data_IF_630532886874
#
_entry.id   IF_630532886874
#
_cell.length_a   1.000
_cell.length_b   1.000
_cell.length_c   1.000
_cell.angle_alpha   90.00
_cell.angle_beta   90.00
_cell.angle_gamma   90.00
#
_symmetry.space_group_name_H-M   'P 1'
#
loop_
_entity.id
_entity.type
_entity.pdbx_description
1 polymer ?
#
# COMPACT_ATOMS: atom_id res chain seq x y z
N UNK A 1 7.97 13.18 -2.86
CA UNK A 1 8.46 13.31 -1.30
C UNK A 1 8.88 12.01 -1.62
N UNK A 2 9.76 12.19 -0.46
CA UNK A 2 11.00 10.81 -0.16
C UNK A 2 10.58 9.64 0.60
N UNK A 3 10.42 8.47 0.15
CA UNK A 3 9.94 7.61 1.20
C UNK A 3 11.13 7.97 2.32
N UNK A 4 10.46 7.55 3.42
CA UNK A 4 11.17 7.02 4.72
C UNK A 4 12.15 5.63 4.74
N UNK A 5 13.02 6.01 5.58
CA UNK A 5 14.22 4.58 5.30
C UNK A 5 12.94 3.09 5.54
N UNK A 6 12.13 3.10 6.43
CA UNK A 6 11.36 2.08 6.83
C UNK A 6 10.74 1.75 5.05
N UNK A 7 10.36 3.11 4.93
CA UNK A 7 9.35 2.25 3.92
C UNK A 7 10.07 1.90 2.39
N UNK A 8 11.31 2.33 2.20
CA UNK A 8 12.57 1.73 1.48
C UNK A 8 12.82 0.26 1.35
N UNK A 9 12.85 -0.25 3.05
CA UNK A 9 12.93 -1.38 3.39
C UNK A 9 12.21 -2.39 3.08
N UNK A 10 10.65 -2.10 2.97
CA UNK A 10 9.57 -2.58 3.09
C UNK A 10 9.34 -2.66 1.64
N UNK A 11 9.75 -1.63 0.49
CA UNK A 11 9.24 -1.88 -0.36
C UNK A 11 10.38 -3.16 -1.05
N UNK A 12 12.00 -2.97 -0.58
CA UNK A 12 13.11 -3.74 -1.60
C UNK A 12 12.40 -5.63 -0.85
N UNK A 13 11.59 -5.35 0.55
CA UNK A 13 11.19 -6.59 0.79
C UNK A 13 9.74 -7.56 -0.35
N UNK A 14 9.12 -6.24 -0.54
CA UNK A 14 7.84 -6.69 -1.20
C UNK A 14 8.78 -7.03 -3.06
N UNK A 15 9.54 -6.46 -3.14
CA UNK A 15 9.99 -6.83 -4.83
C UNK A 15 10.64 -8.13 -4.75
N UNK A 16 11.67 -8.38 -3.33
CA UNK A 16 12.09 -9.60 -3.44
C UNK A 16 11.59 -10.51 -3.43
N UNK A 17 10.20 -10.25 -2.94
CA UNK A 17 9.52 -11.73 -2.70
C UNK A 17 8.56 -11.68 -4.11
N UNK A 18 8.46 -10.83 -4.76
CA UNK A 18 7.98 -10.92 -6.13
C UNK A 18 6.53 -10.96 -6.09
N UNK A 19 6.27 -9.81 -5.31
CA UNK A 19 4.86 -9.51 -4.86
C UNK A 19 4.00 -8.34 -5.52
N UNK A 20 2.87 -8.53 -5.75
CA UNK A 20 2.17 -7.43 -6.67
C UNK A 20 1.74 -6.53 -5.42
N UNK A 21 2.05 -4.97 -5.39
CA UNK A 21 2.02 -4.24 -4.29
C UNK A 21 2.14 -3.01 -4.98
N UNK A 22 1.03 -1.70 -4.25
CA UNK A 22 1.51 -0.54 -4.80
C UNK A 22 1.64 0.48 -3.43
N UNK A 23 2.61 1.59 -3.78
CA UNK A 23 2.51 2.28 -2.57
C UNK A 23 2.02 3.76 -1.98
N UNK A 24 1.20 3.84 -1.45
CA UNK A 24 0.84 5.68 -1.32
C UNK A 24 -0.66 5.40 -2.20
N UNK A 25 -1.19 3.98 -2.18
CA UNK A 25 -2.58 3.61 -2.77
C UNK A 25 -3.71 4.41 -1.97
N UNK A 26 -4.89 4.85 -3.18
CA UNK A 26 -5.60 5.73 -2.44
C UNK A 26 -7.08 5.04 -2.62
N UNK A 27 -7.81 4.64 -1.87
CA UNK A 27 -9.09 3.67 -2.21
C UNK A 27 -10.42 5.40 -2.38
N UNK A 28 -10.48 5.81 -3.49
CA UNK A 28 -11.81 6.77 -3.77
C UNK A 28 -12.80 6.38 -2.95
N UNK A 29 -13.30 5.19 -3.26
CA UNK A 29 -15.01 4.57 -2.62
C UNK A 29 -14.64 4.42 -0.99
N UNK A 30 -13.58 4.56 -0.53
CA UNK A 30 -13.30 4.71 1.11
C UNK A 30 -13.28 5.38 1.34
N UNK A 31 -14.01 6.49 2.44
CA UNK A 31 -13.68 7.54 2.68
C UNK A 31 -13.82 7.81 4.74
N UNK A 32 -12.91 8.43 5.54
CA UNK A 32 -12.91 8.55 6.08
C UNK A 32 -14.28 9.72 7.08
N UNK A 33 -14.43 9.27 8.36
CA UNK A 33 -15.41 10.02 8.91
C UNK A 33 -15.67 11.53 8.63
N UNK A 34 -14.35 12.12 8.31
CA UNK A 34 -14.52 13.11 7.68
C UNK A 34 -14.16 13.99 6.33
N UNK A 35 -14.76 12.63 5.28
CA UNK A 35 -14.94 12.78 4.04
C UNK A 35 -13.84 12.78 2.98
N UNK A 36 -12.34 12.81 3.75
CA UNK A 36 -11.41 12.39 3.09
C UNK A 36 -11.05 10.92 2.53
N UNK A 37 -10.39 10.54 1.17
CA UNK A 37 -10.30 9.17 0.80
C UNK A 37 -8.97 8.61 1.75
N UNK A 38 -9.51 7.27 1.91
CA UNK A 38 -8.42 6.46 2.80
C UNK A 38 -7.04 6.60 2.05
N UNK A 39 -6.35 6.69 2.56
CA UNK A 39 -4.42 6.23 2.13
C UNK A 39 -3.82 5.28 2.90
N UNK A 40 -3.21 4.47 2.08
CA UNK A 40 -2.64 3.40 2.84
C UNK A 40 -1.40 3.81 2.25
N UNK A 41 -0.34 3.27 2.84
CA UNK A 41 1.65 3.05 2.51
C UNK A 41 1.53 1.72 1.46
N UNK A 42 1.44 0.98 1.31
CA UNK A 42 1.40 0.00 0.99
C UNK A 42 0.16 -1.25 0.87
N UNK A 43 -0.16 -1.52 -0.61
CA UNK A 43 -1.53 -2.21 -0.67
C UNK A 43 -0.67 -3.41 -1.25
N UNK A 44 -0.69 -4.97 -1.17
CA UNK A 44 -0.37 -5.65 -1.82
C UNK A 44 -1.59 -6.94 -2.35
N UNK A 45 -1.34 -6.77 -3.49
CA UNK A 45 -2.54 -7.56 -4.29
C UNK A 45 -2.04 -8.92 -4.51
N UNK A 46 -3.18 -10.20 -4.12
CA UNK A 46 -3.20 -11.44 -5.06
C UNK A 46 -2.79 -11.42 -6.23
N UNK A 47 -2.86 -12.87 -6.83
CA UNK A 47 -2.63 -13.23 -8.25
C UNK A 47 -3.99 -12.97 -8.87
N UNK A 48 -5.24 -12.90 -7.98
CA UNK A 48 -6.54 -12.89 -8.80
C UNK A 48 -6.83 -10.80 -8.64
N UNK A 49 -5.83 -10.29 -8.19
CA UNK A 49 -6.25 -9.06 -8.55
C UNK A 49 -7.15 -8.50 -7.35
N UNK A 50 -7.44 -9.30 -6.09
CA UNK A 50 -7.81 -9.32 -4.70
C UNK A 50 -6.75 -8.61 -4.25
N UNK A 51 -7.08 -7.63 -2.76
CA UNK A 51 -6.26 -7.24 -2.02
C UNK A 51 -5.74 -8.33 -0.91
N UNK A 52 -4.66 -8.72 -0.54
CA UNK A 52 -4.30 -9.93 -0.17
C UNK A 52 -3.57 -9.47 1.24
N UNK A 53 -3.27 -7.89 1.30
CA UNK A 53 -2.99 -7.52 3.03
C UNK A 53 -2.63 -6.27 2.38
N UNK A 54 -2.27 -5.24 3.78
CA UNK A 54 -1.88 -3.89 3.63
C UNK A 54 -1.08 -4.08 4.70
N UNK A 55 -0.53 -2.39 4.26
CA UNK A 55 0.74 -2.55 5.80
C UNK A 55 0.71 -0.82 5.76
N UNK A 56 0.83 -0.64 6.83
CA UNK A 56 1.15 1.03 7.48
C UNK A 56 2.29 1.06 7.75
N UNK A 57 2.75 1.96 7.83
CA UNK A 57 3.96 2.26 8.21
C UNK A 57 4.15 3.53 8.92
#
# INVERSE_FOLDING_TARGET
>A
MRASRGEIKIEEILKEAELNFKMEYIFPDLRSPNGRPLRFDFVVFADDGTIDFIIEF
#
